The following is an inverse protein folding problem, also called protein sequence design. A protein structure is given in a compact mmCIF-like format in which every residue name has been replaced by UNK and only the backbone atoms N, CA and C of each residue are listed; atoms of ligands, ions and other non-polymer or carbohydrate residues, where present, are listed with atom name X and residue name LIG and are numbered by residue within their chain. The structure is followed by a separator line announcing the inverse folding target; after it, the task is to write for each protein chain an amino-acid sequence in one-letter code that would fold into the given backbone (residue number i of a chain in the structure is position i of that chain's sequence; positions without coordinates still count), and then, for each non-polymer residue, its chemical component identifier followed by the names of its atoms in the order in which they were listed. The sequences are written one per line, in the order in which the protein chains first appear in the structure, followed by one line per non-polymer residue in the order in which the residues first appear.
data_IF_457303965648
#
_entry.id   IF_457303965648
#
_cell.length_a   1.000
_cell.length_b   1.000
_cell.length_c   1.000
_cell.angle_alpha   90.00
_cell.angle_beta   90.00
_cell.angle_gamma   90.00
#
_symmetry.space_group_name_H-M   'P 1'
#
loop_
_entity.id
_entity.type
_entity.pdbx_description
1 polymer ?
#
# COMPACT_ATOMS: atom_id res chain seq x y z
N UNK A 1 39.86 13.62 -25.27
CA UNK A 1 38.86 13.34 -23.67
C UNK A 1 37.46 12.98 -24.10
N UNK A 2 37.10 12.34 -23.99
CA UNK A 2 35.39 11.81 -24.54
C UNK A 2 34.94 12.09 -22.45
N UNK A 3 34.07 13.19 -21.74
CA UNK A 3 33.17 13.29 -20.92
C UNK A 3 32.52 12.06 -21.08
N UNK A 4 32.49 11.06 -20.08
CA UNK A 4 31.82 10.15 -19.15
C UNK A 4 30.51 10.82 -18.77
N UNK A 5 29.31 10.42 -19.72
CA UNK A 5 28.02 11.21 -19.64
C UNK A 5 27.48 9.77 -18.51
N UNK A 6 27.67 10.25 -17.33
CA UNK A 6 27.44 8.90 -16.36
C UNK A 6 25.59 8.73 -16.57
N UNK A 7 24.83 7.51 -16.77
CA UNK A 7 23.96 6.89 -16.63
C UNK A 7 22.67 8.14 -15.89
N UNK A 8 21.74 8.88 -16.77
CA UNK A 8 20.65 10.05 -16.62
C UNK A 8 19.54 9.08 -15.49
N UNK A 9 19.47 9.65 -14.66
CA UNK A 9 19.20 9.21 -13.65
C UNK A 9 17.50 9.05 -13.79
N UNK A 10 17.16 8.07 -13.83
CA UNK A 10 15.80 7.39 -14.45
C UNK A 10 14.72 7.84 -13.45
N UNK A 11 13.83 8.83 -13.33
CA UNK A 11 12.76 9.46 -12.64
C UNK A 11 12.10 8.16 -12.13
N UNK A 12 12.09 8.01 -11.13
CA UNK A 12 10.80 7.08 -10.93
C UNK A 12 9.34 8.05 -10.83
N UNK A 13 9.01 7.26 -11.69
CA UNK A 13 6.94 7.48 -11.67
C UNK A 13 6.06 6.94 -11.38
N UNK A 14 5.86 7.21 -10.31
CA UNK A 14 4.64 6.23 -10.03
C UNK A 14 3.56 6.12 -11.00
N UNK A 15 3.03 5.11 -11.15
CA UNK A 15 2.10 4.98 -12.13
C UNK A 15 0.22 5.06 -11.01
N UNK A 16 -0.20 5.78 -11.54
CA UNK A 16 -1.68 5.81 -10.90
C UNK A 16 -2.57 5.28 -11.28
N UNK A 17 -2.89 4.84 -12.24
CA UNK A 17 -3.55 3.73 -12.62
C UNK A 17 -3.63 2.31 -12.16
N UNK A 18 -2.69 2.26 -11.84
CA UNK A 18 -1.65 0.85 -10.93
C UNK A 18 -2.30 1.29 -9.64
N UNK A 19 -2.05 2.32 -9.07
CA UNK A 19 -1.87 2.24 -7.82
C UNK A 19 -3.83 2.75 -7.71
N UNK A 20 -4.81 3.13 -8.45
CA UNK A 20 -6.08 3.17 -8.80
C UNK A 20 -6.74 1.86 -8.71
N UNK A 21 -5.95 1.13 -9.12
CA UNK A 21 -6.66 -0.29 -9.67
C UNK A 21 -6.73 -1.54 -8.45
N UNK A 22 -5.38 -1.28 -7.63
CA UNK A 22 -4.76 -1.87 -6.43
C UNK A 22 -6.00 -1.28 -5.31
N UNK A 23 -6.08 0.01 -5.02
CA UNK A 23 -7.20 0.30 -4.17
C UNK A 23 -8.42 -0.22 -4.48
N UNK A 24 -9.10 -0.32 -5.96
CA UNK A 24 -10.39 -1.21 -5.87
C UNK A 24 -10.37 -2.53 -6.12
N UNK A 25 -9.57 -2.44 -6.16
CA UNK A 25 -9.34 -4.15 -6.04
C UNK A 25 -9.02 -4.50 -4.68
N UNK A 26 -8.45 -3.83 -3.36
CA UNK A 26 -8.71 -3.83 -2.30
C UNK A 26 -9.91 -3.53 -1.53
N UNK A 27 -10.27 -2.73 -1.59
CA UNK A 27 -11.66 -1.83 -0.82
C UNK A 27 -13.07 -1.58 -1.63
N UNK A 28 -12.83 -2.50 -3.01
CA UNK A 28 -14.20 -1.58 -3.91
C UNK A 28 -15.32 -2.32 -3.69
N UNK A 29 -15.22 -3.60 -2.90
CA UNK A 29 -16.72 -4.26 -1.96
C UNK A 29 -16.82 -3.68 -0.53
N UNK A 30 -16.09 -2.82 -0.16
CA UNK A 30 -16.93 -1.85 1.20
C UNK A 30 -17.93 -0.93 0.81
N UNK A 31 -19.01 -0.62 1.70
CA UNK A 31 -19.82 0.31 1.04
C UNK A 31 -19.44 1.63 1.69
N UNK A 32 -19.17 1.40 2.78
CA UNK A 32 -18.92 2.69 3.24
C UNK A 32 -17.58 3.05 4.43
N UNK A 33 -16.75 3.92 4.59
CA UNK A 33 -16.24 4.37 5.43
C UNK A 33 -14.90 5.05 4.65
N UNK A 34 -13.93 5.74 5.74
CA UNK A 34 -12.64 5.94 5.06
C UNK A 34 -11.20 4.92 4.72
N UNK A 35 -10.17 5.38 3.86
CA UNK A 35 -9.70 4.64 3.49
C UNK A 35 -8.34 5.61 4.21
N UNK A 36 -6.75 5.19 4.67
CA UNK A 36 -6.10 6.33 5.10
C UNK A 36 -4.79 5.63 3.88
N UNK A 37 -4.34 7.00 3.63
CA UNK A 37 -3.12 6.84 2.64
C UNK A 37 -2.09 7.60 3.94
N UNK A 38 -1.03 7.27 4.27
CA UNK A 38 0.01 7.45 5.31
C UNK A 38 1.21 7.64 4.35
N UNK A 39 1.90 8.22 4.94
CA UNK A 39 3.49 8.88 3.69
C UNK A 39 4.98 8.52 5.30
N UNK A 40 6.10 8.30 4.92
CA UNK A 40 6.76 8.49 5.96
C UNK A 40 8.13 9.74 5.73
N UNK A 41 8.02 9.89 6.88
CA UNK A 41 8.98 11.03 7.06
C UNK A 41 10.65 10.67 6.12
N UNK A 42 10.85 11.28 5.18
CA UNK A 42 12.03 11.00 4.43
C UNK A 42 13.74 11.27 5.74
N UNK A 43 13.28 11.84 6.76
CA UNK A 43 14.58 11.27 7.54
C UNK A 43 14.52 10.53 8.62
N UNK A 44 13.17 10.36 9.21
CA UNK A 44 13.05 9.15 9.92
C UNK A 44 12.41 7.70 9.52
N UNK A 45 12.21 7.88 8.56
CA UNK A 45 11.42 6.67 7.79
C UNK A 45 10.13 6.60 8.54
N UNK A 46 9.79 6.83 9.71
CA UNK A 46 8.85 6.59 10.42
C UNK A 46 7.17 7.09 9.75
N UNK A 47 5.68 6.56 9.78
CA UNK A 47 5.00 7.02 8.87
C UNK A 47 4.38 8.02 10.20
N UNK A 48 4.08 9.11 9.99
CA UNK A 48 3.92 10.25 10.75
C UNK A 48 2.66 11.17 9.98
N UNK A 49 2.03 10.90 9.23
CA UNK A 49 1.27 11.47 8.48
C UNK A 49 -0.10 10.51 8.01
N UNK A 50 -1.12 10.90 8.03
CA UNK A 50 -2.07 10.39 6.81
C UNK A 50 -3.19 11.23 6.25
N UNK A 51 -4.02 10.97 5.15
CA UNK A 51 -4.77 11.51 4.50
C UNK A 51 -6.05 10.63 4.88
N UNK A 52 -7.01 11.01 4.92
CA UNK A 52 -8.09 10.13 4.12
C UNK A 52 -9.36 10.62 3.29
N UNK A 53 -9.54 9.67 3.05
CA UNK A 53 -10.69 9.62 1.18
C UNK A 53 -11.61 8.54 1.75
N UNK A 54 -13.11 8.90 1.34
CA UNK A 54 -14.48 8.12 1.22
C UNK A 54 -13.77 6.89 0.85
N UNK A 55 -14.37 5.76 0.89
CA UNK A 55 -14.51 4.46 0.27
C UNK A 55 -14.99 4.64 -1.32
N UNK A 56 -14.76 4.51 -2.30
CA UNK A 56 -15.22 4.94 -3.41
C UNK A 56 -14.06 5.84 -4.22
N UNK A 57 -13.75 6.61 -3.80
CA UNK A 57 -12.61 8.01 -4.11
C UNK A 57 -11.29 7.50 -4.29
N UNK A 58 -11.11 6.47 -4.90
CA UNK A 58 -10.04 5.40 -4.82
C UNK A 58 -9.03 6.04 -6.03
N UNK A 59 -9.36 7.38 -6.85
CA UNK A 59 -8.70 8.07 -7.94
C UNK A 59 -7.74 9.59 -7.35
N UNK A 60 -9.15 10.16 -6.07
CA UNK A 60 -8.14 10.95 -5.65
C UNK A 60 -7.23 10.52 -4.64
N UNK A 61 -7.43 9.15 -3.98
CA UNK A 61 -6.51 8.69 -3.09
C UNK A 61 -4.84 8.28 -4.07
N UNK A 62 -5.25 7.82 -5.10
CA UNK A 62 -4.22 6.98 -5.96
C UNK A 62 -3.23 8.48 -6.60
N UNK A 63 -4.18 9.64 -6.97
CA UNK A 63 -3.42 10.81 -7.41
C UNK A 63 -2.64 11.53 -6.26
N UNK A 64 -3.15 11.44 -5.24
CA UNK A 64 -2.40 11.79 -3.75
C UNK A 64 -0.99 10.92 -3.55
N UNK A 65 -1.18 9.65 -3.57
CA UNK A 65 -0.51 8.75 -3.10
C UNK A 65 0.70 9.15 -4.01
N UNK A 66 0.60 9.19 -5.64
CA UNK A 66 1.39 9.18 -6.76
C UNK A 66 2.26 10.24 -6.19
N UNK A 67 1.64 11.64 -6.04
CA UNK A 67 2.31 12.85 -5.95
C UNK A 67 3.30 12.43 -4.91
N UNK A 68 2.78 12.18 -3.89
CA UNK A 68 3.72 12.15 -2.53
C UNK A 68 4.87 10.93 -2.58
N UNK A 69 4.58 10.10 -3.09
CA UNK A 69 6.09 9.30 -3.41
C UNK A 69 6.76 9.59 -4.66
N UNK A 70 6.48 10.45 -5.17
CA UNK A 70 7.55 11.02 -6.36
C UNK A 70 8.07 11.81 -5.62
N UNK A 71 8.12 11.99 -4.44
CA UNK A 71 8.64 13.04 -3.70
C UNK A 71 10.07 12.57 -3.47
N UNK A 72 11.37 12.49 -3.35
CA UNK A 72 12.12 12.04 -3.28
C UNK A 72 12.78 11.14 -1.56
N UNK A 73 13.07 9.90 -1.11
CA UNK A 73 13.25 9.80 -0.20
C UNK A 73 11.47 9.37 0.95
N UNK A 74 10.68 9.68 0.09
CA UNK A 74 9.05 9.20 0.77
C UNK A 74 8.73 7.92 0.43
N UNK A 75 8.12 7.18 1.29
CA UNK A 75 7.52 5.83 0.98
C UNK A 75 6.07 6.00 1.19
N UNK A 76 4.98 5.79 0.52
CA UNK A 76 3.45 5.66 0.84
C UNK A 76 3.19 4.28 1.23
N UNK A 77 1.81 4.28 2.24
CA UNK A 77 1.53 3.27 2.78
C UNK A 77 -0.22 3.37 2.51
N UNK A 78 -0.73 2.30 3.07
CA UNK A 78 -2.36 2.29 3.16
C UNK A 78 -2.61 1.54 4.17
N UNK A 79 -3.71 1.72 5.04
CA UNK A 79 -4.13 1.05 6.24
C UNK A 79 -4.98 0.20 5.10
N UNK A 80 -4.92 -0.90 5.69
CA UNK A 80 -5.41 -2.42 5.23
C UNK A 80 -6.55 -2.69 5.37
N UNK A 81 -7.20 -2.14 6.26
CA UNK A 81 -8.99 -1.74 7.03
C UNK A 81 -9.45 -0.65 6.37
N UNK A 82 -10.64 -0.66 6.17
CA UNK A 82 -11.45 0.60 6.24
C UNK A 82 -11.80 1.67 7.42
N UNK A 83 -11.28 2.42 7.45
CA UNK A 83 -12.09 3.23 9.23
C UNK A 83 -13.33 3.39 8.81
N UNK A 84 -13.74 3.60 10.37
CA UNK A 84 -15.59 4.23 10.30
C UNK A 84 -15.36 5.35 10.24
N UNK A 85 -16.54 5.98 9.46
CA UNK A 85 -16.36 7.73 9.47
C UNK A 85 -15.98 8.53 10.92
N UNK A 86 -15.86 9.32 10.64
CA UNK A 86 -15.63 10.01 11.61
C UNK A 86 -14.89 9.85 13.15
N UNK A 87 -13.80 8.94 12.88
CA UNK A 87 -12.84 7.88 13.47
C UNK A 87 -11.44 9.68 14.03
N UNK A 88 -11.01 9.04 15.46
CA UNK A 88 -10.17 10.17 15.21
C UNK A 88 -8.93 10.27 14.69
N UNK A 89 -7.94 11.14 14.62
CA UNK A 89 -6.59 11.36 13.33
C UNK A 89 -6.12 10.33 14.10
N UNK A 90 -5.70 9.72 14.96
CA UNK A 90 -5.28 8.53 15.28
C UNK A 90 -5.86 7.08 15.63
N UNK A 91 -6.02 6.45 14.67
CA UNK A 91 -7.31 5.32 15.01
C UNK A 91 -6.19 4.27 15.64
N UNK A 92 -7.00 3.10 15.89
CA UNK A 92 -6.33 2.05 16.30
C UNK A 92 -7.40 0.99 15.64
N UNK A 93 -7.11 0.28 15.95
CA UNK A 93 -7.93 -1.50 15.61
C UNK A 93 -9.54 -1.32 15.89
N UNK A 94 -9.76 -0.73 16.66
CA UNK A 94 -11.61 -0.67 17.16
C UNK A 94 -11.85 0.48 16.34
N UNK A 95 -11.09 1.19 15.44
CA UNK A 95 -11.89 1.99 14.64
C UNK A 95 -11.75 1.70 13.03
N UNK A 96 -11.91 0.25 13.09
CA UNK A 96 -11.69 -0.86 11.46
C UNK A 96 -13.16 -0.88 11.57
N UNK A 97 -13.52 -0.53 10.68
CA UNK A 97 -15.14 -1.01 9.84
C UNK A 97 -15.26 -2.28 9.42
N UNK A 98 -14.37 -2.57 8.25
CA UNK A 98 -14.02 -3.52 7.41
C UNK A 98 -12.65 -4.13 7.16
N UNK A 99 -12.34 -5.15 7.25
CA UNK A 99 -11.23 -5.95 6.88
C UNK A 99 -11.37 -6.37 5.48
N UNK A 100 -11.13 -6.19 4.08
CA UNK A 100 -11.22 -6.80 2.96
C UNK A 100 -10.42 -8.03 3.00
N UNK A 101 -9.25 -8.32 3.74
CA UNK A 101 -8.80 -9.67 3.35
C UNK A 101 -7.23 -9.74 4.61
N UNK A 102 -6.49 -10.42 4.67
CA UNK A 102 -5.58 -10.73 5.09
C UNK A 102 -4.03 -10.62 3.98
N UNK A 103 -3.13 -10.02 4.40
CA UNK A 103 -1.87 -9.64 3.64
C UNK A 103 -0.50 -10.12 5.01
N UNK A 104 0.45 -10.39 4.48
CA UNK A 104 1.88 -10.76 4.86
C UNK A 104 2.87 -9.52 4.04
N UNK A 105 3.41 -9.45 5.11
CA UNK A 105 4.76 -8.60 4.61
C UNK A 105 5.75 -9.33 4.55
N UNK A 106 6.87 -9.30 3.52
CA UNK A 106 8.33 -10.40 2.89
C UNK A 106 9.18 -9.18 2.98
N UNK A 107 9.39 -8.63 3.96
CA UNK A 107 10.62 -7.80 3.86
C UNK A 107 12.18 -8.29 4.24
N UNK A 108 12.13 -9.40 4.82
CA UNK A 108 13.15 -9.90 5.11
C UNK A 108 14.12 -10.38 4.63
N UNK A 109 15.66 -10.82 4.59
CA UNK A 109 16.69 -11.13 3.84
C UNK A 109 15.88 -12.62 3.21
N UNK A 110 15.76 -13.79 1.97
CA UNK A 110 14.95 -14.46 1.94
C UNK A 110 13.18 -14.71 1.95
N UNK A 111 13.37 -13.55 1.86
CA UNK A 111 11.37 -13.39 2.02
C UNK A 111 10.95 -13.59 0.33
N UNK A 112 11.68 -13.62 -0.86
CA UNK A 112 11.20 -13.98 -1.68
C UNK A 112 11.04 -15.27 -2.10
N UNK A 113 12.16 -16.36 -1.58
CA UNK A 113 11.97 -17.77 -1.55
C UNK A 113 10.66 -18.06 -0.33
N UNK A 114 10.40 -17.46 0.43
CA UNK A 114 9.30 -17.46 1.46
C UNK A 114 8.13 -17.71 0.59
N UNK A 115 8.31 -16.39 -0.14
CA UNK A 115 6.85 -15.87 -0.86
C UNK A 115 6.16 -16.60 -1.95
N UNK A 116 7.40 -17.47 -2.55
CA UNK A 116 7.26 -18.44 -4.05
C UNK A 116 6.61 -19.56 -2.76
N UNK A 117 7.18 -20.06 -1.93
CA UNK A 117 6.67 -21.04 -1.33
C UNK A 117 4.96 -21.00 -1.00
N UNK A 118 4.47 -19.87 -0.33
CA UNK A 118 2.69 -19.40 -0.08
C UNK A 118 2.33 -19.37 -1.08
N UNK A 119 3.11 -18.65 -2.39
CA UNK A 119 2.32 -18.71 -3.87
C UNK A 119 1.95 -19.94 -4.40
N UNK A 120 2.50 -21.06 -4.33
CA UNK A 120 2.63 -22.53 -4.72
C UNK A 120 1.47 -23.21 -3.62
N UNK A 121 1.43 -22.66 -2.67
CA UNK A 121 0.05 -23.23 -2.10
C UNK A 121 -1.13 -22.53 -2.06
N UNK A 122 -0.97 -21.14 -1.95
CA UNK A 122 -1.84 -20.27 -1.57
C UNK A 122 -1.75 -18.93 -2.16
N UNK A 123 -2.26 -18.83 -3.61
CA UNK A 123 -2.03 -17.87 -4.42
C UNK A 123 -2.98 -16.25 -3.88
N UNK A 124 -1.97 -15.31 -3.88
CA UNK A 124 -2.16 -14.26 -3.57
C UNK A 124 -2.84 -13.54 -4.36
N UNK A 125 -4.19 -12.24 -3.82
CA UNK A 125 -5.07 -11.86 -5.26
C UNK A 125 -4.14 -10.85 -5.64
N UNK A 126 -3.16 -10.39 -5.10
CA UNK A 126 -2.38 -9.21 -5.47
C UNK A 126 -1.10 -9.26 -4.62
N UNK A 127 0.30 -8.62 -5.44
CA UNK A 127 1.53 -8.90 -4.90
C UNK A 127 2.11 -7.10 -4.85
N UNK A 128 2.61 -6.95 -4.23
CA UNK A 128 3.38 -5.23 -4.28
C UNK A 128 4.82 -5.24 -3.74
N UNK A 129 5.21 -5.47 -5.24
CA UNK A 129 6.65 -4.90 -4.67
C UNK A 129 7.22 -3.70 -4.31
N UNK A 130 7.63 -3.79 -2.83
CA UNK A 130 8.35 -2.50 -2.13
C UNK A 130 9.13 -2.73 -2.38
N UNK A 131 10.53 -3.01 -2.42
CA UNK A 131 11.67 -3.02 -2.75
C UNK A 131 12.45 -4.03 -3.73
N UNK A 132 13.75 -3.71 -4.47
CA UNK A 132 14.14 -4.74 -4.79
C UNK A 132 16.26 -5.04 -4.73
N UNK A 133 16.29 -3.95 -4.05
CA UNK A 133 17.42 -3.79 -3.11
C UNK A 133 17.61 -3.77 -1.41
N UNK A 134 18.31 -4.51 -0.77
CA UNK A 134 19.67 -5.34 -1.43
C UNK A 134 18.76 -6.92 -1.85
N UNK A 135 17.72 -7.16 -1.63
CA UNK A 135 16.78 -8.16 -2.10
C UNK A 135 15.40 -7.44 -2.34
N UNK A 136 14.77 -8.70 -3.20
CA UNK A 136 13.41 -8.30 -3.24
C UNK A 136 12.09 -8.39 -1.98
N UNK A 137 11.37 -7.42 -1.66
CA UNK A 137 10.43 -7.19 -0.71
C UNK A 137 9.24 -7.11 -1.21
N UNK A 138 8.73 -7.96 -0.62
CA UNK A 138 6.71 -7.69 -1.31
C UNK A 138 5.83 -7.92 -0.27
N UNK A 139 4.71 -6.52 -0.70
CA UNK A 139 3.49 -7.49 0.62
C UNK A 139 2.68 -8.11 -0.19
N UNK A 140 2.24 -9.35 0.36
CA UNK A 140 1.11 -10.15 -0.57
C UNK A 140 0.22 -9.85 0.41
N UNK A 141 -1.09 -10.34 -1.18
CA UNK A 141 -2.70 -9.41 -0.53
C UNK A 141 -3.68 -10.65 -0.84
N UNK A 142 -4.62 -11.16 0.41
CA UNK A 142 -5.57 -12.19 -0.46
C UNK A 142 -6.59 -11.25 0.05
N UNK A 143 -7.50 -11.22 -0.65
CA UNK A 143 -9.23 -10.80 -1.04
C UNK A 143 -9.70 -12.11 -0.33
N UNK A 144 -10.62 -11.34 0.94
CA UNK A 144 -12.10 -12.66 1.05
C UNK A 144 -13.07 -12.44 0.15
N UNK A 145 -13.95 -12.98 -0.05
CA UNK A 145 -15.08 -13.05 -1.45
C UNK A 145 -15.84 -12.07 -0.24
N UNK A 146 -15.94 -11.70 0.75
CA UNK A 146 -16.35 -10.66 1.21
C UNK A 146 -16.01 -9.65 2.00
N UNK A 147 -16.37 -8.85 2.51
CA UNK A 147 -15.25 -7.33 3.29
C UNK A 147 -15.56 -8.76 5.07
N UNK A 148 -14.71 -8.79 6.09
CA UNK A 148 -15.17 -9.00 7.30
C UNK A 148 -15.80 -7.38 8.01
N UNK A 149 -16.98 -7.73 8.59
CA UNK A 149 -17.16 -6.37 9.35
C UNK A 149 -16.28 -6.30 11.09
N UNK A 150 -15.20 -5.67 11.10
CA UNK A 150 -14.73 -5.35 12.56
C UNK A 150 -15.13 -5.59 13.90
N UNK A 151 -14.84 -6.28 14.76
CA UNK A 151 -15.81 -6.45 15.98
C UNK A 151 -17.06 -7.55 15.60
N UNK A 152 -17.32 -8.19 14.76
CA UNK A 152 -18.39 -9.43 14.91
C UNK A 152 -18.34 -10.17 15.37
#
# INVERSE_FOLDING_TARGET
MAAYAGPTSVSFQPDEDVMTAHLENWFGECMEGEIDIGWSDPITGGIKSFKRFDVGDFDEAATFAARVNAIPGQSVYFRPAVIRLGSKRYVTDDDAQYVPGVWCDMDDEGAAEKARTIYSTCQPTSVVVTGRKPYIRAHLYWKFSEPVTAGS
#
